data_IF_041105796436
#
_entry.id   IF_041105796436
#
_cell.length_a   1.000
_cell.length_b   1.000
_cell.length_c   1.000
_cell.angle_alpha   90.00
_cell.angle_beta   90.00
_cell.angle_gamma   90.00
#
_symmetry.space_group_name_H-M   'P 1'
#
loop_
_entity.id
_entity.type
_entity.pdbx_description
1 polymer ?
#
# COMPACT_ATOMS: atom_id res chain seq x y z
N UNK A 1 -22.15 -10.03 16.62
CA UNK A 1 -21.12 -10.33 15.87
C UNK A 1 -19.73 -9.16 16.14
N UNK A 2 -18.40 -9.88 17.35
CA UNK A 2 -18.23 -8.91 17.26
C UNK A 2 -16.46 -9.26 16.62
N UNK A 3 -16.08 -7.56 16.61
CA UNK A 3 -15.19 -7.11 15.66
C UNK A 3 -13.49 -7.81 15.64
N UNK A 4 -12.59 -8.38 15.06
CA UNK A 4 -11.66 -9.17 15.68
C UNK A 4 -10.73 -8.18 15.98
N UNK A 5 -10.52 -7.12 16.55
CA UNK A 5 -9.17 -5.87 16.83
C UNK A 5 -9.50 -6.05 18.54
N UNK A 6 -10.73 -6.54 19.44
CA UNK A 6 -10.56 -6.71 20.39
C UNK A 6 -10.75 -8.31 21.51
N UNK A 7 -10.75 -9.61 20.65
CA UNK A 7 -10.58 -10.68 21.26
C UNK A 7 -9.39 -11.00 22.13
N UNK A 8 -9.60 -10.58 23.58
CA UNK A 8 -8.82 -10.93 24.65
C UNK A 8 -8.47 -12.29 24.79
N UNK A 9 -8.96 -13.01 23.79
CA UNK A 9 -8.85 -14.83 24.54
C UNK A 9 -7.71 -15.50 23.62
N UNK A 10 -6.71 -14.65 22.16
CA UNK A 10 -5.84 -15.24 22.41
C UNK A 10 -4.61 -15.32 22.71
N UNK A 11 -4.13 -16.47 23.84
CA UNK A 11 -2.99 -16.34 24.37
C UNK A 11 -1.53 -16.37 23.41
N UNK A 12 -0.94 -15.35 23.78
CA UNK A 12 0.54 -15.25 23.65
C UNK A 12 0.32 -14.22 21.92
N UNK A 13 -0.52 -13.61 21.51
CA UNK A 13 -0.93 -13.19 20.31
C UNK A 13 0.50 -11.85 19.83
N UNK A 14 0.84 -11.59 20.77
CA UNK A 14 1.97 -10.18 20.51
C UNK A 14 3.25 -11.20 20.38
N UNK A 15 3.60 -13.05 20.39
CA UNK A 15 4.74 -13.73 20.34
C UNK A 15 4.62 -14.40 18.66
N UNK A 16 4.49 -13.51 17.85
CA UNK A 16 3.83 -13.93 16.60
C UNK A 16 5.31 -14.79 16.26
N UNK A 17 6.79 -14.60 16.38
CA UNK A 17 7.78 -15.88 16.27
C UNK A 17 7.59 -17.30 16.93
N UNK A 18 6.89 -17.02 18.20
CA UNK A 18 5.97 -18.72 18.77
C UNK A 18 5.68 -19.55 17.41
N UNK A 19 6.35 -20.55 17.57
CA UNK A 19 5.74 -21.50 16.17
C UNK A 19 4.32 -22.19 16.20
N UNK A 20 3.99 -22.32 17.55
CA UNK A 20 2.51 -22.78 18.12
C UNK A 20 1.48 -21.79 18.67
N UNK A 21 1.35 -20.48 17.99
CA UNK A 21 0.83 -19.50 18.01
C UNK A 21 -0.40 -19.75 16.69
N UNK A 22 -1.26 -19.93 16.58
CA UNK A 22 -2.06 -19.77 15.61
C UNK A 22 -1.74 -18.82 14.51
N UNK A 23 -1.88 -17.63 14.86
CA UNK A 23 -1.29 -16.58 13.71
C UNK A 23 0.26 -17.56 13.12
N UNK A 24 1.14 -17.70 13.86
CA UNK A 24 2.21 -18.21 13.13
C UNK A 24 2.34 -19.93 11.72
N UNK A 25 1.18 -20.99 12.81
CA UNK A 25 0.92 -21.34 12.06
C UNK A 25 0.24 -21.49 10.63
N UNK A 26 -0.68 -20.30 10.62
CA UNK A 26 -1.54 -19.90 9.52
C UNK A 26 -1.04 -18.71 8.57
N UNK A 27 0.05 -18.09 8.98
CA UNK A 27 0.88 -17.52 7.63
C UNK A 27 1.92 -18.80 7.77
N UNK A 28 1.84 -19.42 8.09
CA UNK A 28 3.57 -20.64 7.71
C UNK A 28 2.54 -21.99 6.47
N UNK A 29 1.40 -21.79 6.88
CA UNK A 29 0.76 -22.61 6.03
C UNK A 29 -0.07 -21.83 4.66
N UNK A 30 0.11 -20.67 5.69
CA UNK A 30 -0.68 -19.57 3.75
C UNK A 30 0.91 -19.48 2.69
N UNK A 31 2.44 -19.17 3.36
CA UNK A 31 3.08 -19.59 2.40
C UNK A 31 3.24 -20.43 2.00
N UNK A 32 3.31 -21.80 2.69
CA UNK A 32 3.47 -22.93 1.99
C UNK A 32 2.66 -23.15 0.53
N UNK A 33 1.16 -22.90 0.63
CA UNK A 33 -0.03 -22.56 -0.26
C UNK A 33 0.19 -21.67 -1.64
N UNK A 34 0.40 -20.77 -1.36
CA UNK A 34 0.86 -20.32 -1.95
C UNK A 34 2.64 -20.02 -3.07
N UNK A 35 3.44 -20.80 -2.34
CA UNK A 35 4.37 -21.57 -3.17
C UNK A 35 4.00 -22.19 -4.60
N UNK A 36 3.24 -23.24 -3.67
CA UNK A 36 2.67 -24.00 -4.48
C UNK A 36 1.45 -23.54 -5.92
N UNK A 37 0.62 -22.42 -5.06
CA UNK A 37 0.02 -21.71 -6.39
C UNK A 37 0.94 -20.93 -7.77
N UNK A 38 1.65 -20.31 -7.40
CA UNK A 38 2.46 -19.70 -8.05
C UNK A 38 3.19 -20.11 -8.90
N UNK A 39 3.49 -20.94 -8.98
CA UNK A 39 3.97 -22.10 -9.80
C UNK A 39 2.58 -22.58 -10.81
N UNK A 40 1.91 -22.74 -10.56
CA UNK A 40 0.36 -22.86 -11.54
C UNK A 40 0.12 -21.43 -12.39
N UNK A 41 -1.34 -21.66 -12.78
CA UNK A 41 -1.45 -20.55 -13.61
C UNK A 41 -1.69 -19.41 -12.63
N UNK A 42 -1.28 -18.45 -13.19
CA UNK A 42 -1.24 -16.97 -12.83
C UNK A 42 -2.88 -16.70 -12.53
N UNK A 43 -3.11 -16.24 -11.17
CA UNK A 43 -4.49 -15.19 -11.24
C UNK A 43 -4.25 -14.38 -10.10
N UNK A 44 -5.34 -13.10 -10.22
CA UNK A 44 -5.19 -11.82 -9.43
C UNK A 44 -5.36 -12.39 -8.26
N UNK A 45 -6.19 -13.20 -7.28
CA UNK A 45 -5.92 -13.73 -6.12
C UNK A 45 -4.59 -14.15 -5.82
N UNK A 46 -3.69 -15.21 -6.30
CA UNK A 46 -2.71 -15.01 -6.03
C UNK A 46 -1.47 -14.51 -6.25
N UNK A 47 -1.54 -13.34 -6.56
CA UNK A 47 -0.57 -12.32 -6.76
C UNK A 47 -1.29 -11.40 -5.74
N UNK A 48 -2.16 -11.40 -5.32
CA UNK A 48 -3.34 -10.53 -4.13
C UNK A 48 -2.74 -11.38 -2.54
N UNK A 49 -2.76 -12.66 -2.68
CA UNK A 49 -2.54 -13.21 -1.60
C UNK A 49 -0.73 -12.63 -1.37
N UNK A 50 -0.06 -13.23 -2.12
CA UNK A 50 1.80 -12.49 -1.89
C UNK A 50 1.73 -11.75 -1.40
N UNK A 51 0.94 -10.06 -1.82
CA UNK A 51 1.11 -8.89 -1.01
C UNK A 51 0.54 -9.04 0.10
N UNK A 52 -0.64 -9.50 0.25
CA UNK A 52 -1.07 -9.49 2.38
C UNK A 52 0.62 -10.49 2.81
N UNK A 53 0.50 -11.34 2.49
CA UNK A 53 1.65 -11.88 3.14
C UNK A 53 2.62 -11.33 3.34
N UNK A 54 3.14 -9.99 2.46
CA UNK A 54 4.02 -9.15 2.52
C UNK A 54 3.96 -8.39 3.64
N UNK A 55 2.28 -7.99 3.58
CA UNK A 55 2.26 -6.61 4.51
C UNK A 55 2.35 -7.51 6.19
N UNK A 56 1.79 -8.47 6.55
CA UNK A 56 1.44 -9.45 7.69
C UNK A 56 3.40 -9.81 7.77
N UNK A 57 4.10 -10.12 6.90
CA UNK A 57 5.60 -10.23 7.68
C UNK A 57 6.22 -8.66 7.69
N UNK A 58 5.62 -7.44 7.30
CA UNK A 58 6.74 -6.53 7.90
C UNK A 58 5.92 -5.71 9.07
N UNK A 59 4.47 -6.45 9.33
CA UNK A 59 3.87 -6.16 10.85
C UNK A 59 4.94 -6.79 11.47
N UNK A 60 4.80 -7.99 11.80
CA UNK A 60 6.06 -9.06 12.31
C UNK A 60 7.42 -8.73 12.01
N UNK A 61 7.90 -7.61 11.54
CA UNK A 61 9.15 -6.94 11.54
C UNK A 61 10.69 -7.97 10.68
N UNK A 62 9.95 -8.92 9.49
CA UNK A 62 10.39 -9.89 8.85
C UNK A 62 10.28 -9.04 7.71
N UNK A 63 10.50 -7.96 7.42
CA UNK A 63 10.89 -7.24 6.35
C UNK A 63 11.33 -7.48 5.06
N UNK A 64 12.80 -8.15 5.40
CA UNK A 64 13.30 -9.30 3.88
C UNK A 64 12.28 -9.67 3.63
N UNK A 65 12.11 -11.19 4.30
CA UNK A 65 11.08 -11.76 3.91
C UNK A 65 9.81 -11.15 2.95
N UNK A 66 9.10 -10.50 3.60
CA UNK A 66 7.95 -9.40 3.21
C UNK A 66 8.25 -9.19 2.07
N UNK A 67 9.27 -8.58 1.42
CA UNK A 67 10.07 -8.12 0.15
C UNK A 67 9.66 -8.93 -0.96
N UNK A 68 10.38 -10.02 -0.53
CA UNK A 68 10.46 -10.80 -1.69
C UNK A 68 8.97 -11.23 -2.05
N UNK A 69 7.94 -11.51 -1.53
CA UNK A 69 6.32 -12.07 -1.54
C UNK A 69 5.80 -10.71 -2.33
N UNK A 70 6.40 -9.49 -2.21
CA UNK A 70 5.78 -8.60 -2.73
C UNK A 70 6.58 -8.38 -4.47
N UNK A 71 7.87 -8.44 -4.18
CA UNK A 71 8.71 -8.45 -5.89
C UNK A 71 8.02 -9.83 -6.75
N UNK A 72 8.04 -10.67 -5.84
CA UNK A 72 7.43 -11.92 -6.86
C UNK A 72 5.64 -11.92 -7.17
N UNK A 73 4.70 -11.05 -6.58
CA UNK A 73 3.50 -10.81 -6.67
C UNK A 73 3.72 -9.54 -7.62
N UNK A 74 4.74 -8.62 -7.92
CA UNK A 74 4.78 -7.49 -8.92
C UNK A 74 4.80 -7.94 -10.22
N UNK A 75 5.97 -9.24 -10.29
CA UNK A 75 6.35 -10.30 -11.47
C UNK A 75 5.41 -10.86 -12.15
N UNK A 76 4.67 -11.23 -11.22
CA UNK A 76 3.49 -11.76 -11.69
C UNK A 76 2.67 -11.18 -12.41
N UNK A 77 2.15 -9.99 -11.59
CA UNK A 77 1.50 -8.88 -12.30
C UNK A 77 1.75 -8.68 -13.72
N UNK A 78 3.44 -7.97 -13.67
CA UNK A 78 3.76 -7.67 -14.82
C UNK A 78 3.15 -8.99 -16.16
N UNK A 79 3.83 -10.48 -15.85
CA UNK A 79 3.71 -11.20 -16.49
C UNK A 79 2.18 -11.18 -17.16
N UNK A 80 0.99 -11.00 -16.30
CA UNK A 80 -0.36 -11.29 -16.51
C UNK A 80 -0.50 -10.00 -17.11
N UNK A 81 0.04 -8.70 -17.31
CA UNK A 81 -0.21 -7.62 -18.10
C UNK A 81 -0.98 -6.58 -17.01
N UNK A 82 -1.14 -6.94 -15.98
CA UNK A 82 -1.92 -6.18 -15.29
C UNK A 82 -1.66 -4.27 -14.79
N UNK A 83 -0.34 -4.29 -15.02
CA UNK A 83 -0.14 -2.57 -15.13
C UNK A 83 -0.65 -2.23 -16.47
N UNK A 84 -0.92 -2.91 -17.53
CA UNK A 84 -0.93 -2.78 -18.90
C UNK A 84 -2.98 -2.52 -18.83
N UNK A 85 -3.05 -2.27 -20.54
CA UNK A 85 -4.40 -1.96 -20.91
C UNK A 85 -5.26 -3.36 -21.10
N UNK A 86 -4.41 -4.45 -21.03
CA UNK A 86 -4.73 -5.90 -21.17
C UNK A 86 -5.83 -6.21 -20.87
N UNK A 87 -7.21 -5.45 -19.84
CA UNK A 87 -8.04 -5.72 -19.25
C UNK A 87 -9.26 -5.18 -19.66
N UNK A 88 -9.06 -4.19 -20.72
CA UNK A 88 -10.04 -3.56 -21.28
C UNK A 88 -11.28 -3.76 -21.50
N UNK A 89 -11.33 -5.29 -22.14
CA UNK A 89 -12.35 -6.46 -22.45
C UNK A 89 -13.38 -7.03 -21.53
N UNK A 90 -13.01 -6.98 -20.23
CA UNK A 90 -13.36 -7.68 -18.84
C UNK A 90 -14.75 -7.23 -18.73
N UNK A 91 -15.90 -7.48 -17.76
CA UNK A 91 -16.43 -6.62 -17.31
C UNK A 91 -16.43 -5.62 -16.32
N UNK A 92 -17.04 -4.42 -15.83
CA UNK A 92 -17.08 -3.81 -15.49
C UNK A 92 -16.39 -3.92 -13.57
N UNK A 93 -17.17 -4.81 -13.08
CA UNK A 93 -16.60 -5.36 -12.05
C UNK A 93 -15.49 -6.11 -11.95
N UNK A 94 -14.78 -7.24 -12.96
CA UNK A 94 -13.75 -7.78 -12.96
C UNK A 94 -12.59 -6.15 -13.25
N UNK A 95 -12.85 -5.00 -14.21
CA UNK A 95 -11.56 -3.92 -14.52
C UNK A 95 -11.73 -3.36 -13.10
N UNK A 96 -12.90 -3.02 -12.18
CA UNK A 96 -12.37 -2.64 -10.95
C UNK A 96 -11.51 -3.23 -9.79
N UNK A 97 -11.76 -4.60 -9.96
CA UNK A 97 -10.71 -5.63 -8.92
C UNK A 97 -9.37 -5.27 -9.63
N UNK A 98 -8.92 -5.21 -10.58
CA UNK A 98 -7.61 -5.63 -11.21
C UNK A 98 -7.27 -4.19 -10.82
N UNK A 99 -8.22 -3.03 -11.66
CA UNK A 99 -7.33 -1.38 -11.70
C UNK A 99 -7.19 -1.59 -9.63
N UNK A 100 -8.10 -1.50 -9.09
CA UNK A 100 -7.45 -1.44 -7.12
C UNK A 100 -6.50 -2.01 -6.73
N UNK A 101 -6.17 -3.34 -7.53
CA UNK A 101 -5.13 -4.57 -7.37
C UNK A 101 -3.71 -3.59 -7.68
N UNK A 102 -3.39 -3.61 -9.31
CA UNK A 102 -2.86 -2.63 -9.93
C UNK A 102 -2.42 -1.65 -8.89
N UNK A 103 -3.02 -0.56 -8.49
CA UNK A 103 -2.88 0.70 -7.65
C UNK A 103 -2.54 0.39 -6.61
N UNK A 104 -3.03 -0.95 -5.69
CA UNK A 104 -2.31 -1.21 -4.48
C UNK A 104 -1.35 -1.36 -4.59
N UNK A 105 -0.69 -2.65 -5.11
CA UNK A 105 0.52 -3.43 -5.05
C UNK A 105 1.61 -2.26 -5.92
N UNK A 106 1.02 -0.95 -6.44
CA UNK A 106 2.14 0.51 -7.13
C UNK A 106 2.22 1.16 -6.02
N UNK A 107 1.24 1.11 -5.08
CA UNK A 107 1.45 2.19 -4.12
C UNK A 107 2.25 1.35 -2.86
N UNK A 108 1.82 0.11 -2.73
CA UNK A 108 2.60 -0.33 -1.80
C UNK A 108 4.42 -0.80 -2.33
N UNK A 109 4.47 -0.47 -2.85
CA UNK A 109 5.97 -0.73 -3.46
C UNK A 109 6.65 0.77 -3.18
N UNK A 110 5.70 1.32 -3.47
CA UNK A 110 6.45 2.90 -3.55
C UNK A 110 6.88 3.48 -2.23
N UNK A 111 5.85 2.75 -1.88
CA UNK A 111 6.31 3.13 -0.19
C UNK A 111 7.23 2.76 0.14
N UNK A 112 7.04 1.04 0.11
CA UNK A 112 8.29 0.33 1.09
C UNK A 112 9.86 0.74 0.02
N UNK A 113 10.01 0.47 -1.35
CA UNK A 113 11.14 1.09 -2.13
C UNK A 113 11.68 2.42 -1.20
N UNK A 114 10.74 3.44 -1.20
CA UNK A 114 11.13 4.33 -1.04
C UNK A 114 11.31 4.39 0.74
N UNK A 115 10.97 4.22 1.58
CA UNK A 115 11.63 4.41 3.11
C UNK A 115 13.02 3.23 3.18
N UNK A 116 13.14 2.43 1.93
CA UNK A 116 14.05 1.21 2.18
C UNK A 116 15.48 1.79 1.31
N UNK A 117 15.00 3.12 1.07
CA UNK A 117 16.29 3.86 -0.09
C UNK A 117 16.74 2.98 -1.58
N UNK A 118 15.65 2.41 -1.44
CA UNK A 118 15.77 0.97 -2.61
C UNK A 118 15.36 1.62 -4.35
N UNK A 119 15.60 0.95 -5.33
CA UNK A 119 15.09 1.62 -6.65
C UNK A 119 13.60 0.96 -6.97
N UNK A 120 12.58 1.32 -7.06
CA UNK A 120 11.49 1.01 -7.21
C UNK A 120 11.32 -0.31 -8.19
N UNK A 121 10.38 -0.97 -7.72
CA UNK A 121 10.18 -2.34 -8.36
C UNK A 121 9.36 -1.96 -9.42
N UNK A 122 8.56 -0.85 -9.56
CA UNK A 122 8.32 -0.12 -10.80
C UNK A 122 8.21 1.03 -10.81
N UNK A 123 9.14 1.62 -11.99
CA UNK A 123 9.06 2.88 -11.72
C UNK A 123 7.64 3.62 -12.38
N UNK A 124 6.88 3.18 -13.48
CA UNK A 124 5.42 4.05 -13.75
C UNK A 124 4.11 3.86 -12.97
N UNK A 125 3.54 4.58 -12.75
CA UNK A 125 2.13 4.08 -12.49
C UNK A 125 1.13 3.35 -13.02
N UNK A 126 0.14 2.57 -13.05
CA UNK A 126 -0.51 1.71 -13.62
C UNK A 126 -1.59 1.98 -14.58
N UNK A 127 -1.24 2.16 -16.18
CA UNK A 127 -2.15 2.31 -17.01
C UNK A 127 -3.69 2.60 -16.97
N UNK A 128 -4.30 1.42 -16.11
CA UNK A 128 -5.55 1.23 -16.02
C UNK A 128 -5.79 2.49 -14.96
N UNK A 129 -7.04 2.57 -15.47
CA UNK A 129 -8.16 3.93 -14.48
C UNK A 129 -8.89 3.37 -13.58
N UNK A 130 -8.97 3.83 -12.35
CA UNK A 130 -9.55 4.15 -10.86
C UNK A 130 -10.78 4.18 -11.61
N UNK A 131 -12.21 3.52 -11.44
CA UNK A 131 -13.36 3.51 -11.51
C UNK A 131 -13.33 4.80 -10.11
N UNK A 132 -14.20 5.29 -11.01
CA UNK A 132 -14.96 6.75 -10.22
C UNK A 132 -15.05 6.31 -9.12
N UNK A 133 -16.43 5.58 -8.37
CA UNK A 133 -16.42 4.51 -7.28
C UNK A 133 -16.32 3.38 -7.48
N UNK A 134 -15.09 3.52 -5.57
CA UNK A 134 -14.25 1.85 -5.31
C UNK A 134 -15.15 1.11 -4.34
N UNK A 135 -16.68 1.91 -3.79
CA UNK A 135 -17.16 1.71 -3.08
C UNK A 135 -17.06 2.57 -2.03
N UNK A 136 -18.03 1.76 -0.46
CA UNK A 136 -17.33 2.50 0.82
C UNK A 136 -17.30 1.03 1.84
N UNK A 137 -16.61 1.45 2.38
CA UNK A 137 -16.22 0.61 3.86
C UNK A 137 -16.76 0.98 5.23
N UNK A 138 -17.17 0.13 5.84
CA UNK A 138 -18.10 0.82 7.02
C UNK A 138 -17.03 0.17 8.29
N UNK A 139 -16.88 0.71 9.09
CA UNK A 139 -16.16 -0.03 10.09
C UNK A 139 -16.57 0.59 11.84
N UNK A 140 -17.16 -0.92 12.40
CA UNK A 140 -17.79 -0.10 13.79
C UNK A 140 -16.64 -0.05 14.93
N UNK A 141 -16.52 1.33 15.42
CA UNK A 141 -15.28 1.21 16.39
C UNK A 141 -16.16 0.80 18.24
N UNK A 142 -15.33 0.09 18.65
CA UNK A 142 -16.17 -0.50 19.59
C UNK A 142 -16.97 0.18 20.68
N UNK A 143 -17.03 1.35 20.99
CA UNK A 143 -17.55 2.31 21.79
C UNK A 143 -19.17 3.17 20.24
N UNK A 144 -18.60 2.98 19.35
CA UNK A 144 -19.68 3.91 18.39
C UNK A 144 -20.95 3.12 18.57
N UNK A 145 -21.91 3.71 18.62
CA UNK A 145 -23.59 3.52 18.02
C UNK A 145 -24.05 2.84 17.31
N UNK A 146 -23.28 3.18 16.13
CA UNK A 146 -23.30 2.70 14.82
C UNK A 146 -22.30 2.54 13.82
N UNK A 147 -21.87 1.82 12.93
CA UNK A 147 -21.23 1.69 11.80
C UNK A 147 -21.21 3.07 11.10
N UNK A 148 -19.40 3.62 10.90
CA UNK A 148 -19.42 4.84 10.56
C UNK A 148 -18.66 4.30 9.19
N UNK A 149 -18.58 4.90 8.16
CA UNK A 149 -18.09 5.17 6.71
C UNK A 149 -16.68 5.77 6.94
N UNK A 150 -15.69 4.97 6.12
CA UNK A 150 -14.46 5.61 6.10
C UNK A 150 -13.82 6.15 5.19
N UNK A 151 -15.20 6.59 4.11
CA UNK A 151 -14.78 7.14 2.48
C UNK A 151 -13.36 6.51 1.56
N UNK A 152 -14.08 5.21 1.38
CA UNK A 152 -13.09 4.21 1.31
C UNK A 152 -12.40 5.12 -0.36
N UNK A 153 -13.00 4.95 -0.79
CA UNK A 153 -12.38 5.49 -2.26
C UNK A 153 -12.04 7.12 -2.68
N UNK A 154 -12.34 8.00 -1.65
CA UNK A 154 -11.78 9.35 -1.27
C UNK A 154 -10.26 8.75 -0.59
N UNK A 155 -10.14 8.20 0.45
CA UNK A 155 -8.62 7.47 1.02
C UNK A 155 -7.75 6.94 0.10
N UNK A 156 -8.51 6.18 -0.46
CA UNK A 156 -7.89 4.83 -1.92
C UNK A 156 -6.96 5.60 -2.94
N UNK A 157 -8.03 6.90 -2.96
CA UNK A 157 -7.59 8.02 -4.14
C UNK A 157 -6.28 8.47 -3.69
N UNK A 158 -6.49 9.59 -2.45
CA UNK A 158 -5.24 10.23 -1.78
C UNK A 158 -3.87 9.23 -1.42
N UNK A 159 -4.14 8.04 -1.09
CA UNK A 159 -3.22 7.19 -0.80
C UNK A 159 -2.01 7.29 -2.39
N UNK A 160 -3.21 6.79 -2.90
CA UNK A 160 -2.17 6.60 -4.40
C UNK A 160 -1.40 7.52 -5.10
N UNK A 161 -1.96 8.41 -4.83
CA UNK A 161 -1.65 10.12 -5.65
C UNK A 161 -0.35 10.47 -5.02
N UNK A 162 -0.50 10.42 -3.59
CA UNK A 162 0.77 10.42 -3.08
C UNK A 162 1.62 9.66 -2.95
N UNK A 163 1.61 8.20 -3.18
CA UNK A 163 2.49 7.25 -3.80
C UNK A 163 2.96 7.18 -4.84
N UNK A 164 2.21 7.34 -6.18
CA UNK A 164 3.01 8.19 -7.22
C UNK A 164 4.00 9.30 -6.84
N UNK A 165 3.68 10.13 -6.32
CA UNK A 165 4.79 11.48 -6.06
C UNK A 165 5.87 10.73 -5.41
N UNK A 166 5.89 9.62 -4.38
CA UNK A 166 6.86 9.24 -3.75
C UNK A 166 7.30 8.32 -4.92
N UNK A 167 7.20 7.63 -5.36
CA UNK A 167 7.82 7.01 -6.38
C UNK A 167 8.36 7.46 -7.47
N UNK A 168 8.13 8.63 -7.87
CA UNK A 168 8.63 9.48 -8.79
C UNK A 168 10.15 9.87 -7.86
N UNK A 169 9.96 10.36 -6.44
CA UNK A 169 11.13 10.88 -5.87
C UNK A 169 12.43 9.15 -6.04
N UNK A 170 11.33 8.48 -5.77
CA UNK A 170 12.19 7.01 -5.53
C UNK A 170 13.42 6.97 -6.61
N UNK A 171 12.42 6.87 -7.96
CA UNK A 171 13.12 6.64 -9.40
C UNK A 171 14.01 7.77 -9.75
N UNK A 172 13.94 9.35 -9.04
CA UNK A 172 15.08 10.14 -9.29
C UNK A 172 15.85 9.78 -8.22
N UNK A 173 15.82 9.50 -7.00
CA UNK A 173 17.20 9.71 -6.35
C UNK A 173 17.48 8.05 -6.35
N UNK A 174 17.00 6.72 -6.46
CA UNK A 174 17.09 5.26 -6.34
C UNK A 174 17.25 4.60 -7.71
N UNK A 175 16.42 4.89 -8.34
CA UNK A 175 17.01 4.23 -9.92
C UNK A 175 18.17 4.44 -10.25
N UNK A 176 17.73 3.19 -11.40
CA UNK A 176 19.23 3.14 -12.35
C UNK A 176 19.40 4.27 -13.69
N UNK A 177 20.18 5.12 -13.48
CA UNK A 177 20.62 6.44 -14.50
C UNK A 177 21.45 7.32 -13.94
N UNK A 178 21.68 7.92 -14.77
CA UNK A 178 22.70 8.82 -14.30
C UNK A 178 22.65 10.14 -13.60
N UNK A 179 21.39 10.93 -13.47
CA UNK A 179 20.76 11.52 -12.50
C UNK A 179 20.64 10.76 -10.86
N UNK A 180 21.09 9.61 -11.05
CA UNK A 180 20.89 8.78 -9.36
C UNK A 180 21.51 9.97 -8.54
N UNK A 181 21.13 9.81 -7.15
CA UNK A 181 21.49 10.20 -5.56
C UNK A 181 20.57 11.74 -5.00
N UNK A 182 21.44 12.31 -4.67
CA UNK A 182 20.52 13.26 -3.85
C UNK A 182 20.10 14.61 -4.81
N UNK A 183 18.75 14.87 -4.19
CA UNK A 183 18.09 15.81 -5.12
C UNK A 183 18.52 17.15 -4.93
N UNK A 184 18.98 17.93 -6.27
CA UNK A 184 19.49 19.42 -5.58
C UNK A 184 17.93 20.24 -5.91
N UNK A 185 18.69 21.45 -4.84
CA UNK A 185 17.71 22.28 -4.58
C UNK A 185 16.53 22.46 -5.41
N UNK A 186 16.26 22.55 -6.30
CA UNK A 186 15.57 22.68 -7.42
C UNK A 186 14.10 21.69 -7.53
N UNK A 187 14.97 20.46 -7.87
CA UNK A 187 14.48 19.68 -7.72
C UNK A 187 13.49 19.43 -6.67
N UNK A 188 14.15 19.32 -5.33
CA UNK A 188 13.44 18.95 -3.80
C UNK A 188 12.08 20.20 -4.08
N UNK A 189 12.22 21.51 -4.33
CA UNK A 189 11.33 22.75 -4.43
C UNK A 189 10.14 22.09 -5.30
N UNK A 190 10.28 21.34 -6.55
CA UNK A 190 9.37 20.85 -7.53
C UNK A 190 8.76 19.75 -6.75
N UNK A 191 9.17 18.48 -6.20
CA UNK A 191 8.28 17.91 -5.34
C UNK A 191 8.02 18.29 -4.59
N UNK A 192 8.36 19.11 -3.67
CA UNK A 192 7.43 20.35 -2.62
C UNK A 192 6.20 21.14 -2.85
N UNK A 193 6.23 21.49 -4.69
CA UNK A 193 4.93 22.26 -4.93
C UNK A 193 4.28 20.95 -5.37
N UNK A 194 4.40 19.44 -5.73
CA UNK A 194 3.60 18.52 -6.02
C UNK A 194 2.66 18.31 -4.88
N UNK A 195 3.62 17.71 -3.75
CA UNK A 195 3.05 17.67 -2.32
C UNK A 195 1.63 18.51 -2.03
N UNK A 196 2.81 19.90 -1.89
CA UNK A 196 1.33 20.99 -1.57
C UNK A 196 0.34 20.72 -2.43
N UNK A 197 0.41 21.00 -3.49
CA UNK A 197 -0.64 20.65 -4.64
C UNK A 197 -1.53 19.56 -4.93
N UNK A 198 -0.81 18.28 -4.51
CA UNK A 198 -2.08 16.99 -3.62
C UNK A 198 -2.41 17.25 -2.73
N UNK A 199 -2.18 17.88 -1.70
CA UNK A 199 -2.53 18.04 -0.28
C UNK A 199 -3.79 19.38 -0.61
N UNK A 200 -3.63 20.25 -1.23
CA UNK A 200 -4.55 21.04 -1.36
C UNK A 200 -5.96 20.34 -2.29
N UNK A 201 -5.60 19.26 -3.08
CA UNK A 201 -6.27 18.76 -4.13
C UNK A 201 -7.02 17.64 -3.39
N UNK A 202 -6.72 17.70 -1.81
CA UNK A 202 -7.87 16.39 -1.16
C UNK A 202 -9.20 17.10 -0.44
N UNK A 203 -10.08 16.11 -0.61
CA UNK A 203 -12.05 16.58 -0.28
C UNK A 203 -11.86 16.84 0.74
N UNK A 204 -12.83 17.24 1.16
CA UNK A 204 -12.62 18.45 2.67
C UNK A 204 -12.54 17.32 3.66
N UNK A 205 -13.26 16.38 3.52
CA UNK A 205 -13.27 15.20 4.59
C UNK A 205 -12.06 14.50 4.85
N UNK A 206 -11.41 14.67 4.17
CA UNK A 206 -9.57 14.51 4.66
C UNK A 206 -8.40 15.37 4.76
N UNK A 207 -9.02 16.63 4.72
CA UNK A 207 -8.13 18.10 5.13
C UNK A 207 -7.95 17.83 6.53
N UNK A 208 -6.72 18.34 6.58
CA UNK A 208 -6.07 18.47 8.21
C UNK A 208 -7.19 18.41 9.25
N UNK A 209 -8.60 19.38 9.04
CA UNK A 209 -9.22 20.48 10.04
C UNK A 209 -10.02 19.64 10.02
N UNK A 210 -10.64 18.35 9.74
CA UNK A 210 -11.29 17.68 9.40
C UNK A 210 -11.24 15.88 9.29
N UNK A 211 -10.18 15.98 9.92
CA UNK A 211 -9.74 14.38 10.30
C UNK A 211 -10.14 13.79 12.04
N UNK A 212 -11.39 13.10 12.12
CA UNK A 212 -11.40 12.71 13.26
C UNK A 212 -11.15 11.24 13.52
N UNK A 213 -10.70 10.92 12.33
CA UNK A 213 -10.89 8.93 12.93
C UNK A 213 -9.66 8.36 12.35
N UNK A 214 -9.00 7.22 12.95
CA UNK A 214 -7.92 6.48 12.89
C UNK A 214 -7.61 5.95 11.09
N UNK A 215 -8.44 5.47 10.36
CA UNK A 215 -7.91 5.47 8.71
C UNK A 215 -7.43 6.36 8.32
N UNK A 216 -8.36 7.92 8.54
CA UNK A 216 -7.56 9.37 7.90
C UNK A 216 -6.26 9.80 8.82
N UNK A 217 -6.15 9.33 9.98
CA UNK A 217 -5.24 9.33 11.48
C UNK A 217 -3.83 8.56 10.74
N UNK A 218 -3.90 7.32 10.45
CA UNK A 218 -3.16 6.53 9.55
C UNK A 218 -2.42 7.18 8.25
N UNK A 219 -3.33 7.23 7.37
CA UNK A 219 -2.33 8.61 6.87
C UNK A 219 -2.06 9.39 7.07
N UNK A 220 -2.61 10.67 8.30
CA UNK A 220 -1.58 11.49 9.06
C UNK A 220 -0.26 10.86 9.58
N UNK A 221 -0.39 9.89 10.26
CA UNK A 221 1.03 9.21 11.24
C UNK A 221 1.83 9.09 10.54
N UNK A 222 1.55 8.33 9.07
CA UNK A 222 2.63 7.65 8.31
C UNK A 222 3.42 9.07 7.61
N UNK A 223 2.77 10.60 7.71
CA UNK A 223 3.12 11.72 7.46
C UNK A 223 3.72 12.80 8.20
N UNK A 224 3.30 13.05 9.35
CA UNK A 224 3.29 13.72 9.88
C UNK A 224 4.57 13.07 10.91
N UNK A 225 4.67 12.03 11.27
CA UNK A 225 6.21 11.97 11.98
C UNK A 225 7.13 11.99 10.93
N UNK A 226 7.21 11.03 9.85
CA UNK A 226 8.13 11.83 8.81
C UNK A 226 8.75 13.36 7.99
N UNK A 227 7.64 13.46 8.17
CA UNK A 227 7.52 15.01 7.22
C UNK A 227 8.47 16.19 8.38
N UNK A 228 7.66 15.80 9.85
CA UNK A 228 8.66 16.76 10.75
C UNK A 228 10.44 16.20 10.85
N UNK A 229 10.55 14.47 10.82
CA UNK A 229 11.79 14.34 10.98
C UNK A 229 12.66 14.75 9.71
N UNK A 230 11.95 14.64 8.23
CA UNK A 230 12.55 14.94 7.30
C UNK A 230 12.73 16.71 6.94
N UNK A 231 12.05 17.26 7.38
CA UNK A 231 12.21 18.74 7.65
C UNK A 231 13.38 19.27 9.07
N UNK A 232 13.52 18.92 9.84
CA UNK A 232 14.55 18.44 10.74
C UNK A 232 15.86 17.99 10.46
N UNK A 233 16.13 17.40 9.59
CA UNK A 233 16.91 16.67 8.93
C UNK A 233 17.84 17.27 7.31
N UNK A 234 16.89 18.41 6.90
CA UNK A 234 17.47 19.17 5.94
C UNK A 234 17.80 20.36 6.11
N UNK A 235 17.66 20.97 7.39
CA UNK A 235 18.55 22.19 7.68
C UNK A 235 19.59 21.62 8.73
#
# INVERSE_FOLDING_TARGET
MRLQHGQLELPDRSSFWKPYTLGYQFLAEAKRLWELERNSRKRITTLQAGAIICVTCNIDGIDKIGASYLAQSIAMGVEMGLFSQTFASRSLRQRSVYAMTAWSVFAWQAMQQFHFYLEPLLSEPPVIELPVNLGELFVMYPHAASSWPIQHSAVFRAVVGFRTIMNEIGVRNFGSGKDRGALSLGEAMVYRAKILEWMESLPPSLSPSQIVLPAPLKLQYAHTSNARFEADHLL
#
